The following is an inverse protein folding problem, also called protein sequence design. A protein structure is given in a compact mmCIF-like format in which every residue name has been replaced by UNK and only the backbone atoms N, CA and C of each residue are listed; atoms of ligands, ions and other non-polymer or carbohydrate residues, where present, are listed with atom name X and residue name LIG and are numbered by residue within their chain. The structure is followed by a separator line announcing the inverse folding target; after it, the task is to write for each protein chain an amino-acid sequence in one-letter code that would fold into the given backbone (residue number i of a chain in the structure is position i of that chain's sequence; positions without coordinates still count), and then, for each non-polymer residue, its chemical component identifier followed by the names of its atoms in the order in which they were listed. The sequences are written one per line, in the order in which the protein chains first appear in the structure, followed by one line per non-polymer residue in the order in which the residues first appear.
data_IF_582402690171
#
_entry.id   IF_582402690171
#
_cell.length_a   1.000
_cell.length_b   1.000
_cell.length_c   1.000
_cell.angle_alpha   90.00
_cell.angle_beta   90.00
_cell.angle_gamma   90.00
#
_symmetry.space_group_name_H-M   'P 1'
#
loop_
_entity.id
_entity.type
_entity.pdbx_description
1 polymer ?
#
# COMPACT_ATOMS: atom_id res chain seq x y z
N UNK A 1 -14.58 14.36 -32.52
CA UNK A 1 -14.50 13.76 -30.71
C UNK A 1 -14.61 12.43 -31.07
N UNK A 2 -14.35 11.15 -31.22
CA UNK A 2 -14.23 10.19 -31.05
C UNK A 2 -14.17 9.54 -29.80
N UNK A 3 -15.10 8.95 -29.12
CA UNK A 3 -15.94 8.12 -28.08
C UNK A 3 -14.30 7.45 -27.32
N UNK A 4 -13.75 7.40 -26.79
CA UNK A 4 -12.75 6.05 -26.42
C UNK A 4 -13.37 4.94 -25.56
N UNK A 5 -13.63 3.82 -26.16
CA UNK A 5 -14.76 2.74 -25.64
C UNK A 5 -14.18 2.36 -24.47
N UNK A 6 -14.65 2.81 -22.88
CA UNK A 6 -15.04 2.88 -21.80
C UNK A 6 -15.50 1.37 -22.08
N UNK A 7 -14.30 -0.25 -21.86
CA UNK A 7 -14.45 -1.38 -21.82
C UNK A 7 -15.37 -1.33 -20.45
N UNK A 8 -16.32 -1.57 -19.81
CA UNK A 8 -17.07 -2.08 -18.78
C UNK A 8 -15.96 -3.65 -17.85
N UNK A 9 -15.81 -3.70 -17.01
CA UNK A 9 -14.83 -4.89 -16.33
C UNK A 9 -15.72 -6.11 -16.90
N UNK A 10 -15.09 -6.89 -18.06
CA UNK A 10 -15.63 -7.75 -18.31
C UNK A 10 -14.57 -8.85 -17.44
N UNK A 11 -15.22 -9.60 -16.63
CA UNK A 11 -14.53 -11.19 -16.06
C UNK A 11 -14.80 -12.10 -16.89
N UNK A 12 -15.29 -11.90 -17.97
CA UNK A 12 -15.43 -12.71 -19.20
C UNK A 12 -14.00 -12.68 -20.08
N UNK A 13 -13.07 -11.68 -20.07
CA UNK A 13 -11.92 -11.62 -20.80
C UNK A 13 -10.82 -11.91 -20.21
N UNK A 14 -10.52 -11.71 -18.56
CA UNK A 14 -9.60 -11.99 -17.47
C UNK A 14 -9.60 -13.30 -17.67
N UNK A 15 -10.75 -14.76 -17.65
CA UNK A 15 -10.84 -15.51 -18.20
C UNK A 15 -9.95 -16.38 -19.29
N UNK A 16 -9.57 -15.40 -20.35
CA UNK A 16 -9.20 -16.18 -21.33
C UNK A 16 -7.48 -15.50 -21.99
N UNK A 17 -6.95 -14.80 -21.12
CA UNK A 17 -5.82 -14.68 -20.58
C UNK A 17 -4.94 -15.82 -20.63
N UNK A 18 -5.22 -17.03 -20.39
CA UNK A 18 -4.95 -18.35 -19.77
C UNK A 18 -4.48 -19.53 -20.63
N UNK A 19 -4.35 -19.22 -22.40
CA UNK A 19 -4.04 -19.87 -23.19
C UNK A 19 -3.01 -19.91 -24.30
N UNK A 20 -1.42 -19.64 -23.61
CA UNK A 20 -0.67 -20.05 -24.84
C UNK A 20 -0.60 -21.42 -24.55
N UNK A 21 -1.07 -22.85 -25.69
CA UNK A 21 -0.92 -24.14 -25.38
C UNK A 21 0.46 -24.11 -25.97
N UNK A 22 1.53 -24.79 -25.61
CA UNK A 22 2.90 -25.42 -25.52
C UNK A 22 2.69 -26.83 -25.56
N UNK A 23 2.58 -27.33 -27.09
CA UNK A 23 2.45 -28.93 -26.80
C UNK A 23 3.73 -29.29 -26.44
N UNK A 24 3.74 -30.90 -25.66
CA UNK A 24 4.98 -31.22 -25.44
C UNK A 24 5.49 -32.38 -26.62
N UNK A 25 7.26 -32.17 -26.67
CA UNK A 25 7.75 -33.38 -27.16
C UNK A 25 8.11 -34.13 -26.86
N UNK A 26 7.77 -35.35 -26.75
CA UNK A 26 8.37 -36.31 -26.21
C UNK A 26 9.80 -36.47 -26.66
N UNK A 27 10.85 -37.15 -26.02
CA UNK A 27 12.35 -37.38 -26.42
C UNK A 27 13.19 -38.18 -24.96
N UNK A 28 12.88 -38.96 -24.38
CA UNK A 28 14.11 -40.37 -23.87
C UNK A 28 15.06 -39.26 -23.29
N UNK A 29 15.33 -40.59 -22.11
CA UNK A 29 16.53 -40.97 -21.04
C UNK A 29 17.80 -40.92 -20.51
N UNK A 30 17.33 -41.21 -19.41
CA UNK A 30 18.38 -40.70 -18.70
C UNK A 30 18.89 -41.29 -17.22
N UNK A 31 18.97 -41.99 -16.54
CA UNK A 31 18.70 -42.42 -15.39
C UNK A 31 20.64 -42.38 -14.92
N UNK A 32 20.52 -42.19 -13.01
CA UNK A 32 21.10 -42.44 -12.23
C UNK A 32 20.72 -42.18 -10.96
N UNK A 33 20.65 -43.51 -9.84
CA UNK A 33 20.02 -43.44 -8.78
C UNK A 33 21.13 -42.81 -7.63
N UNK A 34 21.08 -41.85 -6.70
CA UNK A 34 22.21 -42.34 -5.46
C UNK A 34 20.97 -41.61 -4.30
N UNK A 35 20.62 -42.49 -3.62
CA UNK A 35 20.18 -42.55 -1.85
C UNK A 35 21.15 -41.73 -1.30
N UNK A 36 20.27 -40.40 -0.54
CA UNK A 36 20.89 -39.72 0.70
C UNK A 36 19.48 -40.09 1.83
N UNK A 37 19.29 -40.66 2.82
CA UNK A 37 18.45 -40.50 3.68
C UNK A 37 18.53 -39.23 4.63
N UNK A 38 18.04 -38.24 4.43
CA UNK A 38 17.74 -37.13 5.25
C UNK A 38 16.40 -37.09 5.49
N UNK A 39 15.80 -36.92 6.86
CA UNK A 39 14.56 -36.63 7.54
C UNK A 39 14.40 -35.03 7.24
N UNK A 40 13.24 -34.87 5.83
CA UNK A 40 12.34 -33.70 5.56
C UNK A 40 11.30 -33.82 5.92
N UNK A 41 11.18 -32.30 6.74
CA UNK A 41 10.07 -31.55 7.66
C UNK A 41 9.62 -31.35 6.41
N UNK A 42 8.20 -31.22 6.50
CA UNK A 42 7.23 -30.88 5.67
C UNK A 42 7.70 -29.45 5.12
N UNK A 43 8.16 -28.63 4.60
CA UNK A 43 8.38 -27.46 4.13
C UNK A 43 6.50 -27.23 3.45
N UNK A 44 5.70 -26.70 4.08
CA UNK A 44 4.29 -26.17 3.27
C UNK A 44 4.74 -25.76 2.08
N UNK A 45 5.07 -26.06 1.03
CA UNK A 45 4.94 -25.57 -0.28
C UNK A 45 3.88 -24.82 -0.40
N UNK A 46 3.60 -23.43 -0.27
CA UNK A 46 2.68 -22.50 -1.49
C UNK A 46 2.81 -23.15 -2.45
N UNK A 47 2.44 -24.31 -3.01
CA UNK A 47 1.94 -23.84 -4.26
C UNK A 47 1.38 -22.60 -5.04
N UNK A 48 2.49 -22.17 -6.17
CA UNK A 48 1.95 -21.10 -6.75
C UNK A 48 0.98 -21.54 -7.76
N UNK A 49 -0.20 -21.72 -7.24
CA UNK A 49 -1.67 -21.92 -8.26
C UNK A 49 -1.90 -20.88 -8.91
N UNK A 50 -1.23 -20.22 -10.30
CA UNK A 50 -2.20 -19.35 -11.14
C UNK A 50 -3.86 -20.22 -11.19
N UNK A 51 -4.96 -19.71 -9.89
CA UNK A 51 -5.58 -20.05 -9.64
C UNK A 51 -6.95 -18.65 -10.78
N UNK A 52 -7.47 -19.34 -11.40
CA UNK A 52 -8.16 -18.73 -12.48
C UNK A 52 -8.96 -17.93 -11.52
N UNK A 53 -9.48 -16.51 -11.55
CA UNK A 53 -10.60 -15.52 -10.74
C UNK A 53 -11.66 -16.78 -10.86
N UNK A 54 -12.12 -16.47 -9.30
CA UNK A 54 -13.32 -17.15 -9.22
C UNK A 54 -14.26 -15.57 -10.04
N UNK A 55 -15.28 -16.14 -10.96
CA UNK A 55 -16.64 -14.63 -11.57
C UNK A 55 -17.89 -15.12 -11.61
N UNK A 56 -18.22 -16.64 -10.90
CA UNK A 56 -19.30 -16.53 -10.64
C UNK A 56 -19.82 -15.93 -9.09
N UNK A 57 -21.07 -15.10 -8.96
CA UNK A 57 -21.87 -14.74 -7.68
C UNK A 57 -21.88 -15.62 -6.45
N UNK A 58 -22.72 -16.56 -7.46
CA UNK A 58 -23.14 -18.06 -6.49
C UNK A 58 -21.71 -19.02 -6.23
N UNK A 59 -20.52 -18.58 -6.04
CA UNK A 59 -19.36 -18.91 -5.76
C UNK A 59 -19.16 -18.16 -4.54
N UNK A 60 -19.61 -16.85 -4.26
CA UNK A 60 -19.54 -16.13 -2.62
C UNK A 60 -20.60 -16.74 -1.94
N UNK A 61 -20.19 -16.16 -0.53
CA UNK A 61 -21.72 -15.91 0.45
C UNK A 61 -20.71 -14.44 1.08
N UNK A 62 -21.74 -12.83 0.53
CA UNK A 62 -21.82 -12.56 1.40
C UNK A 62 -22.06 -12.16 2.64
N UNK A 63 -21.13 -11.67 3.41
CA UNK A 63 -21.42 -11.49 5.08
C UNK A 63 -21.81 -10.07 5.45
N UNK A 64 -21.36 -9.48 6.39
CA UNK A 64 -21.49 -7.95 7.17
C UNK A 64 -20.67 -6.69 6.25
N UNK A 65 -21.68 -5.85 6.41
CA UNK A 65 -20.92 -4.61 6.07
C UNK A 65 -19.66 -4.26 7.17
N UNK A 66 -18.40 -4.28 6.44
CA UNK A 66 -17.56 -3.73 7.86
C UNK A 66 -16.66 -2.66 7.71
N UNK A 67 -17.03 -1.50 6.77
CA UNK A 67 -17.11 -0.28 6.22
C UNK A 67 -17.17 0.54 5.12
N UNK A 68 -16.90 1.72 4.95
CA UNK A 68 -17.11 2.37 3.77
C UNK A 68 -15.82 3.58 3.97
N UNK A 69 -14.92 3.45 2.71
CA UNK A 69 -14.39 4.76 2.39
C UNK A 69 -14.19 5.47 1.12
N UNK A 70 -13.68 6.81 1.08
CA UNK A 70 -13.42 7.39 -0.09
C UNK A 70 -11.90 6.78 -0.80
N UNK A 71 -11.79 7.64 -1.81
CA UNK A 71 -10.53 7.56 -2.23
C UNK A 71 -10.22 8.91 -1.90
N UNK A 72 -8.90 9.27 -1.64
CA UNK A 72 -7.61 10.51 -1.87
C UNK A 72 -6.90 9.68 -2.98
N UNK A 73 -6.80 10.49 -4.28
CA UNK A 73 -5.34 10.21 -4.74
C UNK A 73 -4.31 11.24 -4.00
N UNK A 74 -3.15 11.41 -3.77
CA UNK A 74 -2.30 12.33 -3.59
C UNK A 74 -2.59 13.34 -4.40
N UNK A 75 -2.96 13.12 -5.38
CA UNK A 75 -3.14 14.32 -6.83
C UNK A 75 -4.49 15.24 -6.24
N UNK A 76 -4.85 14.63 -5.68
CA UNK A 76 -6.44 15.50 -4.70
C UNK A 76 -6.08 17.18 -3.89
N UNK A 77 -4.57 16.95 -3.42
CA UNK A 77 -3.73 17.86 -2.60
C UNK A 77 -3.06 18.49 -4.03
N UNK A 78 -2.87 19.74 -4.30
CA UNK A 78 -2.34 20.83 -5.02
C UNK A 78 -1.34 21.39 -3.68
N UNK A 79 0.11 20.44 -3.92
CA UNK A 79 1.52 20.08 -3.52
C UNK A 79 1.82 21.40 -4.54
N UNK A 80 2.48 23.05 -3.41
CA UNK A 80 2.31 24.52 -4.11
C UNK A 80 1.74 24.99 -5.31
N UNK A 81 1.01 26.02 -4.69
CA UNK A 81 0.73 26.90 -5.31
C UNK A 81 0.59 27.92 -4.55
N UNK A 82 2.13 28.76 -5.31
CA UNK A 82 2.49 29.87 -4.51
C UNK A 82 1.43 31.26 -4.68
N UNK A 83 0.68 31.09 -3.48
CA UNK A 83 -0.66 32.35 -4.05
C UNK A 83 -1.23 32.06 -2.30
N UNK A 84 -1.97 33.24 -1.51
CA UNK A 84 -1.73 33.72 -0.55
C UNK A 84 -3.38 33.13 -0.27
N UNK A 85 -3.67 32.98 1.40
CA UNK A 85 -4.84 32.87 1.55
C UNK A 85 -5.87 31.83 2.01
N UNK A 86 -5.84 30.67 2.73
CA UNK A 86 -6.47 29.84 3.36
C UNK A 86 -6.73 29.77 4.84
N UNK A 87 -7.93 30.55 4.99
CA UNK A 87 -8.26 30.23 6.89
C UNK A 87 -9.13 29.51 6.66
N UNK A 88 -8.81 28.11 7.69
CA UNK A 88 -10.36 27.24 7.51
C UNK A 88 -9.87 27.05 9.43
N UNK A 89 -11.70 27.50 9.58
CA UNK A 89 -11.76 26.75 11.14
C UNK A 89 -12.09 25.75 11.73
N UNK A 90 -11.47 25.75 12.96
CA UNK A 90 -11.57 24.69 14.02
C UNK A 90 -12.00 23.85 14.74
N UNK A 91 -12.86 22.70 13.67
CA UNK A 91 -14.07 22.24 14.62
C UNK A 91 -13.99 21.01 13.84
N UNK A 92 -13.30 20.55 13.10
CA UNK A 92 -12.99 18.93 12.42
C UNK A 92 -12.65 17.83 12.95
N UNK A 93 -12.91 17.80 14.70
CA UNK A 93 -11.91 16.91 15.48
C UNK A 93 -13.32 15.22 15.40
N UNK A 94 -12.23 14.25 15.17
CA UNK A 94 -12.81 13.25 15.30
C UNK A 94 -14.05 12.30 14.56
N UNK A 95 -13.52 11.71 13.26
CA UNK A 95 -15.04 10.57 13.17
C UNK A 95 -14.31 9.57 12.16
N UNK A 96 -13.41 8.46 12.82
CA UNK A 96 -12.78 7.72 11.94
C UNK A 96 -13.92 5.80 12.01
N UNK A 97 -15.07 6.89 10.93
CA UNK A 97 -15.72 5.96 10.28
C UNK A 97 -16.39 6.15 8.97
N UNK A 98 -15.72 7.57 8.64
CA UNK A 98 -15.41 8.50 7.19
C UNK A 98 -14.05 8.99 6.63
N UNK A 99 -13.04 8.22 5.94
CA UNK A 99 -12.31 8.86 5.77
C UNK A 99 -12.94 10.09 4.63
N UNK A 100 -12.66 11.13 5.16
CA UNK A 100 -13.08 12.56 4.64
C UNK A 100 -13.36 12.50 3.04
N UNK A 101 -14.57 12.79 2.41
CA UNK A 101 -14.57 13.09 1.57
C UNK A 101 -14.17 14.04 0.81
N UNK A 102 -12.55 14.29 0.35
CA UNK A 102 -12.39 14.60 -0.32
C UNK A 102 -12.11 14.72 -2.10
N UNK A 103 -12.99 15.20 -2.80
CA UNK A 103 -12.96 15.33 -4.24
C UNK A 103 -13.15 14.20 -5.11
N UNK A 104 -13.19 13.11 -4.99
CA UNK A 104 -13.38 11.50 -5.48
C UNK A 104 -15.15 11.55 -4.74
N UNK A 105 -15.96 11.27 -5.75
CA UNK A 105 -17.02 11.54 -5.74
C UNK A 105 -17.31 9.48 -5.92
N UNK A 106 -16.56 9.08 -5.65
CA UNK A 106 -16.57 7.01 -5.44
C UNK A 106 -16.89 6.91 -3.96
N UNK A 107 -17.69 6.26 -3.52
CA UNK A 107 -17.96 5.52 -1.97
C UNK A 107 -17.65 4.13 -2.18
N UNK A 108 -16.45 3.62 -1.49
CA UNK A 108 -16.36 2.01 -1.68
C UNK A 108 -16.85 1.77 -0.54
N UNK A 109 -17.14 0.71 -0.68
CA UNK A 109 -17.77 -0.58 0.90
C UNK A 109 -17.12 -1.73 1.02
N UNK A 110 -16.81 -1.83 2.07
CA UNK A 110 -15.96 -3.19 2.41
C UNK A 110 -17.10 -4.09 3.09
N UNK A 111 -17.25 -5.13 2.70
CA UNK A 111 -17.65 -6.56 3.35
C UNK A 111 -16.86 -7.97 3.20
N UNK A 112 -17.63 -8.64 4.69
CA UNK A 112 -16.75 -9.97 4.59
C UNK A 112 -18.00 -11.33 3.92
N UNK A 113 -17.09 -11.91 3.72
CA UNK A 113 -17.24 -12.88 3.11
C UNK A 113 -16.61 -14.38 2.93
N UNK A 114 -17.21 -14.77 2.06
CA UNK A 114 -16.92 -16.64 2.12
C UNK A 114 -16.60 -17.40 0.49
N UNK A 115 -16.05 -17.77 0.41
CA UNK A 115 -16.02 -18.86 -0.64
C UNK A 115 -17.02 -19.98 -0.93
N UNK A 116 -18.03 -20.11 -1.24
CA UNK A 116 -19.28 -20.82 -1.06
C UNK A 116 -18.87 -22.36 -1.32
N UNK A 117 -18.29 -22.87 -2.51
CA UNK A 117 -18.29 -23.38 -3.77
C UNK A 117 -16.60 -23.75 -3.92
N UNK A 118 -16.86 -25.30 -4.66
CA UNK A 118 -15.42 -25.79 -4.72
C UNK A 118 -14.06 -25.63 -3.83
N UNK A 119 -12.87 -25.93 -4.14
CA UNK A 119 -11.98 -26.41 -3.38
C UNK A 119 -11.58 -25.49 -2.34
N UNK A 120 -11.73 -24.25 -2.45
CA UNK A 120 -11.60 -23.52 -1.29
C UNK A 120 -12.63 -22.88 -0.55
N UNK A 121 -13.74 -23.49 -0.23
CA UNK A 121 -15.02 -23.11 0.43
C UNK A 121 -14.72 -23.13 1.81
N UNK A 122 -15.37 -22.01 2.31
CA UNK A 122 -15.05 -21.79 3.65
C UNK A 122 -14.09 -20.78 3.85
N UNK A 123 -13.34 -20.67 2.95
CA UNK A 123 -12.07 -19.37 3.32
C UNK A 123 -12.40 -17.89 3.03
N UNK A 124 -12.21 -17.10 4.30
CA UNK A 124 -12.60 -16.03 4.11
C UNK A 124 -12.14 -14.98 3.74
N UNK A 125 -13.06 -13.93 2.77
CA UNK A 125 -12.66 -12.94 1.63
C UNK A 125 -12.95 -11.43 2.64
N UNK A 126 -12.34 -10.85 2.10
CA UNK A 126 -12.99 -9.17 1.87
C UNK A 126 -13.77 -8.53 0.60
N UNK A 127 -14.60 -8.37 0.05
CA UNK A 127 -15.06 -7.97 -0.91
C UNK A 127 -14.89 -6.02 -0.97
N UNK A 128 -14.41 -5.75 -1.51
CA UNK A 128 -14.47 -4.50 -2.08
C UNK A 128 -15.28 -3.95 -3.14
N UNK A 129 -16.39 -3.20 -2.79
CA UNK A 129 -17.75 -2.92 -3.71
C UNK A 129 -17.20 -1.36 -4.17
N UNK A 130 -17.10 -1.26 -5.04
CA UNK A 130 -17.35 0.01 -6.32
C UNK A 130 -18.88 0.10 -6.68
N UNK A 131 -19.02 1.29 -6.27
CA UNK A 131 -20.64 1.72 -6.72
C UNK A 131 -20.83 1.64 -8.52
N UNK A 132 -22.21 1.01 -8.70
CA UNK A 132 -21.94 1.07 -10.51
C UNK A 132 -22.43 3.21 -10.82
N UNK A 133 -22.25 3.06 -12.44
CA UNK A 133 -22.24 3.91 -12.72
C UNK A 133 -23.51 5.08 -12.53
N UNK A 134 -24.54 4.78 -12.57
CA UNK A 134 -26.00 5.59 -11.76
C UNK A 134 -24.83 6.28 -10.68
N UNK A 135 -24.06 5.91 -9.75
CA UNK A 135 -23.59 6.20 -8.09
C UNK A 135 -22.64 6.64 -8.19
N UNK A 136 -21.93 5.91 -9.00
CA UNK A 136 -19.86 6.22 -9.22
C UNK A 136 -19.62 6.98 -10.30
N UNK A 137 -20.96 7.34 -11.05
CA UNK A 137 -20.15 7.57 -12.17
C UNK A 137 -19.11 6.78 -13.41
N UNK A 138 -18.39 7.45 -14.37
CA UNK A 138 -17.47 6.52 -14.88
C UNK A 138 -16.19 6.51 -14.26
N UNK A 139 -15.73 7.26 -12.98
CA UNK A 139 -14.71 7.14 -12.04
C UNK A 139 -14.36 5.61 -11.53
N UNK A 140 -15.79 5.04 -10.92
CA UNK A 140 -16.03 4.21 -10.15
C UNK A 140 -15.84 2.85 -11.31
N UNK A 141 -16.47 2.81 -12.73
CA UNK A 141 -16.20 1.73 -13.09
C UNK A 141 -14.43 1.61 -13.82
N UNK A 142 -13.73 2.75 -13.97
CA UNK A 142 -12.33 2.85 -14.23
C UNK A 142 -11.39 2.45 -12.76
N UNK A 143 -11.82 3.15 -12.17
CA UNK A 143 -11.45 2.52 -10.49
C UNK A 143 -11.13 0.90 -10.47
N UNK A 144 -12.01 0.51 -10.76
CA UNK A 144 -12.72 -1.14 -10.32
C UNK A 144 -11.93 -2.08 -11.31
N UNK A 145 -11.99 -1.26 -12.31
CA UNK A 145 -11.11 -1.87 -13.69
C UNK A 145 -9.63 -2.02 -13.46
N UNK A 146 -9.19 -0.65 -13.06
CA UNK A 146 -7.87 -0.63 -12.92
C UNK A 146 -6.87 -1.71 -11.72
N UNK A 147 -8.30 -1.85 -10.63
CA UNK A 147 -8.00 -2.69 -9.34
C UNK A 147 -7.57 -3.98 -9.97
N UNK A 148 -8.73 -4.33 -10.51
CA UNK A 148 -8.81 -6.02 -11.32
C UNK A 148 -7.47 -6.33 -11.84
N UNK A 149 -7.25 -5.17 -13.24
CA UNK A 149 -6.69 -5.35 -14.03
C UNK A 149 -5.09 -5.60 -12.93
N UNK A 150 -4.57 -4.98 -12.40
CA UNK A 150 -3.41 -4.44 -11.75
C UNK A 150 -3.20 -5.54 -10.70
N UNK A 151 -4.41 -6.25 -10.31
CA UNK A 151 -4.27 -7.47 -9.21
C UNK A 151 -3.98 -8.92 -10.47
N UNK A 152 -4.30 -8.83 -11.23
CA UNK A 152 -4.62 -10.22 -12.19
C UNK A 152 -3.01 -9.77 -12.65
N UNK A 153 -2.83 -8.80 -13.43
CA UNK A 153 -1.30 -8.86 -13.72
C UNK A 153 -0.67 -9.17 -13.24
N UNK A 154 -0.30 -8.80 -11.36
CA UNK A 154 0.80 -8.88 -10.72
C UNK A 154 1.17 -10.27 -10.22
N UNK A 155 -0.38 -11.00 -9.80
CA UNK A 155 -0.62 -12.05 -9.48
C UNK A 155 0.04 -13.58 -11.10
N UNK A 156 0.04 -13.08 -11.78
CA UNK A 156 0.25 -13.96 -13.12
C UNK A 156 1.96 -13.61 -13.21
N UNK A 157 2.61 -12.67 -12.44
CA UNK A 157 4.46 -12.75 -12.44
C UNK A 157 4.63 -14.25 -11.28
N UNK A 158 5.93 -14.19 -11.70
CA UNK A 158 6.65 -15.37 -11.18
C UNK A 158 6.91 -15.03 -9.54
N UNK A 159 6.63 -15.79 -8.78
CA UNK A 159 7.18 -15.28 -7.18
C UNK A 159 6.54 -14.32 -6.43
N UNK A 160 5.01 -13.94 -6.81
CA UNK A 160 3.98 -13.22 -6.03
C UNK A 160 4.77 -13.58 -4.77
N UNK A 161 4.73 -12.09 -4.19
CA UNK A 161 5.26 -11.95 -2.29
C UNK A 161 4.03 -11.93 -1.89
N UNK A 162 4.36 -12.47 -0.22
CA UNK A 162 3.55 -12.77 0.41
C UNK A 162 2.85 -11.36 0.79
N UNK A 163 3.91 -9.77 0.75
CA UNK A 163 3.30 -8.33 0.85
C UNK A 163 2.26 -7.97 -0.30
N UNK A 164 1.78 -8.67 -1.17
CA UNK A 164 0.62 -8.21 -1.74
C UNK A 164 -0.39 -8.93 -1.92
N UNK A 165 -1.57 -8.10 -1.08
CA UNK A 165 -3.02 -9.11 -1.11
C UNK A 165 -3.32 -9.59 -2.22
N UNK A 166 -4.20 -10.57 -2.05
CA UNK A 166 -4.79 -11.19 -2.85
C UNK A 166 -6.03 -11.24 -3.41
N UNK A 167 -6.19 -11.05 -5.28
CA UNK A 167 -7.32 -11.19 -5.50
C UNK A 167 -7.48 -12.71 -5.32
N UNK A 168 -8.77 -12.87 -5.27
CA UNK A 168 -9.58 -14.71 -5.36
C UNK A 168 -10.00 -14.34 -6.44
N UNK A 169 -10.78 -13.01 -6.97
CA UNK A 169 -12.19 -13.33 -7.58
C UNK A 169 -13.04 -12.18 -7.76
N UNK A 170 -14.08 -11.97 -8.41
CA UNK A 170 -14.84 -10.35 -8.62
C UNK A 170 -16.24 -10.73 -9.50
N UNK A 171 -17.43 -10.10 -9.30
CA UNK A 171 -18.31 -10.45 -10.13
C UNK A 171 -19.34 -8.92 -10.54
N UNK A 172 -19.94 -8.85 -11.08
CA UNK A 172 -20.41 -7.60 -11.32
C UNK A 172 -22.21 -8.11 -11.51
N UNK A 173 -22.59 -7.17 -10.37
CA UNK A 173 -24.57 -7.17 -10.28
C UNK A 173 -25.24 -6.54 -11.13
N UNK A 174 -26.49 -6.87 -11.35
CA UNK A 174 -26.96 -6.22 -12.64
C UNK A 174 -27.13 -5.07 -12.49
N UNK A 175 -27.42 -4.65 -11.09
CA UNK A 175 -27.16 -3.21 -11.07
C UNK A 175 -25.57 -1.91 -11.42
N UNK A 176 -24.97 -2.86 -11.71
CA UNK A 176 -23.41 -2.05 -12.25
C UNK A 176 -22.15 -2.41 -11.00
N UNK A 177 -22.72 -2.84 -9.84
CA UNK A 177 -22.05 -3.02 -8.98
C UNK A 177 -20.88 -3.61 -8.91
N UNK A 178 -19.19 -3.71 -8.93
CA UNK A 178 -18.38 -4.28 -9.26
C UNK A 178 -18.14 -5.01 -7.46
N UNK A 179 -18.29 -6.04 -8.03
CA UNK A 179 -17.74 -6.68 -6.22
C UNK A 179 -15.93 -7.42 -6.30
N UNK A 180 -14.83 -6.95 -6.07
CA UNK A 180 -13.80 -7.93 -5.90
C UNK A 180 -13.31 -8.53 -4.64
N UNK A 181 -13.26 -9.64 -4.52
CA UNK A 181 -12.82 -10.45 -3.72
C UNK A 181 -11.44 -10.62 -3.52
N UNK A 182 -10.74 -10.24 -2.83
CA UNK A 182 -9.65 -10.05 -2.10
C UNK A 182 -9.55 -11.22 -0.66
N UNK A 183 -8.57 -12.18 -0.76
CA UNK A 183 -8.16 -12.85 0.79
C UNK A 183 -8.32 -12.16 1.86
N UNK A 184 -8.70 -12.83 3.03
CA UNK A 184 -8.66 -12.18 4.03
C UNK A 184 -7.22 -11.69 4.62
N UNK A 185 -6.60 -10.88 4.49
CA UNK A 185 -5.52 -10.69 5.30
C UNK A 185 -4.82 -10.04 6.06
N UNK A 186 -6.36 -10.02 6.98
CA UNK A 186 -6.35 -9.21 8.28
C UNK A 186 -7.64 -7.78 8.49
N UNK A 187 -7.73 -7.53 9.55
CA UNK A 187 -8.82 -6.54 9.69
C UNK A 187 -8.19 -5.32 9.84
N UNK A 188 -7.05 -5.59 10.28
CA UNK A 188 -6.09 -4.15 11.01
C UNK A 188 -5.36 -3.42 10.12
N UNK A 189 -5.17 -2.29 9.72
CA UNK A 189 -4.46 -1.46 8.84
C UNK A 189 -3.47 -0.93 9.79
N UNK A 190 -1.88 -0.19 8.51
CA UNK A 190 -1.35 0.20 9.52
C UNK A 190 -1.83 1.29 9.95
N UNK A 191 -2.52 2.31 9.54
CA UNK A 191 -3.45 3.25 10.41
C UNK A 191 -4.17 3.18 11.60
N UNK A 192 -5.25 1.77 11.33
CA UNK A 192 -5.76 1.36 12.61
C UNK A 192 -4.46 0.89 13.70
N UNK A 193 -3.51 0.32 13.53
CA UNK A 193 -2.09 -0.27 14.29
C UNK A 193 -1.71 1.54 14.60
N UNK A 194 -1.56 2.18 14.03
CA UNK A 194 -0.73 3.80 14.50
C UNK A 194 -1.61 4.39 15.52
N UNK A 195 -2.75 4.62 15.40
CA UNK A 195 -3.71 4.78 16.14
C UNK A 195 -4.17 4.27 17.58
N UNK A 196 -4.74 2.58 17.35
CA UNK A 196 -4.13 2.06 18.73
C UNK A 196 -3.19 2.07 19.53
N UNK A 197 -1.95 2.41 18.71
CA UNK A 197 -0.14 2.12 19.45
C UNK A 197 -0.12 3.84 20.24
N UNK A 198 -1.11 4.62 19.56
CA UNK A 198 -1.02 6.03 19.72
C UNK A 198 -1.87 6.45 21.10
N UNK A 199 -3.33 5.81 21.28
CA UNK A 199 -3.74 5.81 22.33
C UNK A 199 -3.24 5.07 23.31
N UNK A 200 -2.19 3.79 23.15
CA UNK A 200 -1.31 3.02 24.32
C UNK A 200 -0.76 4.14 24.90
N UNK A 201 0.05 4.80 23.91
CA UNK A 201 0.95 5.57 24.56
C UNK A 201 0.88 6.67 25.43
N UNK A 202 -0.93 7.30 25.10
CA UNK A 202 -1.57 7.98 25.66
C UNK A 202 -1.94 7.80 27.33
N UNK A 203 -2.65 6.71 27.18
CA UNK A 203 -2.89 6.15 28.64
C UNK A 203 -1.27 5.54 29.26
N UNK A 204 -0.35 5.18 28.72
CA UNK A 204 0.61 4.37 29.67
C UNK A 204 1.69 6.13 30.21
N UNK A 205 1.64 7.42 29.49
CA UNK A 205 1.67 8.95 30.03
C UNK A 205 0.81 9.47 31.14
N UNK A 206 -0.57 9.14 31.21
CA UNK A 206 -1.57 9.50 31.74
C UNK A 206 -1.20 8.98 33.15
N UNK A 207 -1.21 7.36 33.32
CA UNK A 207 -1.39 6.21 34.66
C UNK A 207 0.22 6.53 34.88
N UNK A 208 0.93 7.30 34.48
CA UNK A 208 2.57 6.71 35.48
C UNK A 208 2.95 5.51 34.90
N UNK A 209 4.02 4.87 33.88
CA UNK A 209 4.44 4.00 33.66
C UNK A 209 5.16 3.66 34.96
N UNK A 210 4.32 2.14 35.73
CA UNK A 210 4.71 1.72 37.08
C UNK A 210 6.18 1.28 36.91
N UNK A 211 6.31 1.01 36.21
CA UNK A 211 7.84 0.33 35.84
C UNK A 211 9.04 0.66 34.18
N UNK A 212 9.82 1.41 34.72
CA UNK A 212 10.33 1.80 33.22
C UNK A 212 11.11 0.60 32.60
N UNK A 213 11.02 -0.30 32.83
CA UNK A 213 11.64 -1.91 32.17
C UNK A 213 10.36 -1.92 31.43
N UNK A 214 9.40 -1.90 31.26
CA UNK A 214 8.18 -2.28 30.76
C UNK A 214 7.72 -1.08 29.86
N UNK A 215 8.13 0.35 30.30
CA UNK A 215 7.91 1.30 29.21
C UNK A 215 8.91 0.70 27.83
N UNK A 216 10.57 0.58 28.25
CA UNK A 216 11.43 0.06 27.19
C UNK A 216 11.30 -1.40 26.41
N UNK A 217 10.57 -2.24 26.82
CA UNK A 217 10.11 -3.78 26.39
C UNK A 217 9.46 -3.26 25.43
N UNK A 218 8.21 -2.22 25.95
CA UNK A 218 7.10 -1.95 24.80
C UNK A 218 7.64 -0.92 23.76
N UNK A 219 8.49 0.08 23.74
CA UNK A 219 9.17 0.52 22.64
C UNK A 219 9.72 -0.38 22.29
N UNK A 220 10.76 -1.26 22.73
CA UNK A 220 11.40 -2.39 21.64
C UNK A 220 10.94 -2.92 20.98
N UNK A 221 9.36 -3.69 21.52
CA UNK A 221 8.55 -4.33 20.51
C UNK A 221 7.77 -3.60 19.42
N UNK A 222 7.52 -2.26 19.63
CA UNK A 222 6.66 -0.84 18.72
C UNK A 222 7.97 -0.92 17.72
N UNK A 223 8.75 -0.63 18.06
CA UNK A 223 9.78 -0.22 16.75
C UNK A 223 10.54 -1.45 15.95
N UNK A 224 10.72 -2.72 16.75
CA UNK A 224 10.49 -3.94 15.60
C UNK A 224 9.43 -4.14 14.73
N UNK A 225 8.17 -4.00 15.40
CA UNK A 225 6.78 -3.80 14.69
C UNK A 225 6.80 -3.27 13.41
N UNK A 226 7.12 -1.59 13.76
CA UNK A 226 6.65 -0.98 12.51
C UNK A 226 8.19 -1.25 11.54
N UNK A 227 9.25 -0.99 11.79
CA UNK A 227 10.39 -1.81 10.75
C UNK A 227 9.80 -3.03 10.13
N UNK A 228 9.54 -3.84 10.89
CA UNK A 228 8.59 -5.16 9.93
C UNK A 228 7.83 -4.75 9.48
N UNK A 229 6.71 -3.68 9.65
CA UNK A 229 5.41 -2.99 8.47
C UNK A 229 6.48 -2.37 6.94
N UNK A 230 7.75 -1.90 7.43
CA UNK A 230 8.11 -0.89 6.88
C UNK A 230 8.77 -1.94 5.12
N UNK A 231 9.90 -2.91 5.85
CA UNK A 231 10.06 -3.68 5.23
C UNK A 231 8.89 -4.83 4.65
N UNK A 232 8.13 -5.02 5.23
CA UNK A 232 6.91 -5.62 4.24
C UNK A 232 6.71 -4.65 3.27
N UNK A 233 5.97 -3.61 3.71
CA UNK A 233 5.58 -2.32 2.49
C UNK A 233 6.57 -2.41 1.20
N UNK A 234 7.92 -2.37 1.56
CA UNK A 234 9.01 -1.94 0.70
C UNK A 234 8.98 -3.30 -0.34
N UNK A 235 9.04 -4.98 0.26
CA UNK A 235 8.93 -6.04 -0.50
C UNK A 235 7.90 -5.93 -1.49
N UNK A 236 6.71 -5.48 -1.14
CA UNK A 236 6.04 -5.17 -2.04
C UNK A 236 6.04 -4.30 -3.29
N UNK A 237 6.71 -2.82 -3.06
CA UNK A 237 6.70 -2.18 -3.74
C UNK A 237 7.75 -2.64 -4.89
N UNK A 238 9.16 -3.24 -4.46
CA UNK A 238 9.71 -3.41 -4.94
C UNK A 238 9.65 -4.24 -5.99
N UNK A 239 8.76 -5.41 -5.52
CA UNK A 239 8.27 -6.42 -6.38
C UNK A 239 7.00 -5.82 -7.54
N UNK A 240 6.04 -4.35 -7.16
CA UNK A 240 5.99 -3.70 -8.14
C UNK A 240 6.41 -3.25 -9.63
N UNK A 241 7.92 -2.30 -8.57
CA UNK A 241 8.81 -1.84 -9.54
C UNK A 241 9.65 -2.58 -10.61
N UNK A 242 9.69 -3.93 -10.13
CA UNK A 242 10.61 -4.68 -10.74
C UNK A 242 9.60 -5.57 -12.12
N UNK A 243 8.14 -5.57 -11.31
CA UNK A 243 7.27 -5.89 -12.98
C UNK A 243 6.48 -4.75 -13.53
N UNK A 244 6.69 -3.55 -13.34
CA UNK A 244 6.82 -2.14 -14.33
C UNK A 244 5.26 -1.80 -13.26
N UNK A 245 5.18 -1.84 -12.55
CA UNK A 245 4.07 -1.50 -12.10
C UNK A 245 3.78 -0.52 -10.57
N UNK A 246 3.51 1.03 -10.93
CA UNK A 246 3.27 2.14 -9.55
C UNK A 246 2.17 1.80 -8.76
N UNK A 247 2.42 2.38 -7.72
CA UNK A 247 1.33 2.15 -6.45
C UNK A 247 0.44 3.07 -6.56
N UNK A 248 0.59 4.37 -6.98
CA UNK A 248 -0.02 5.77 -7.05
C UNK A 248 -1.01 6.20 -5.72
N UNK A 249 -0.76 5.56 -4.59
CA UNK A 249 -2.06 5.23 -3.62
C UNK A 249 -1.53 5.33 -2.53
N UNK A 250 0.04 5.26 -2.21
CA UNK A 250 0.69 4.71 -0.96
C UNK A 250 0.22 5.09 0.55
N UNK A 251 -0.43 4.80 1.58
CA UNK A 251 -0.42 5.29 3.05
C UNK A 251 -0.88 4.48 4.13
N UNK A 252 -1.23 4.65 5.14
CA UNK A 252 -0.85 3.61 6.06
C UNK A 252 -2.15 2.69 6.04
N UNK A 253 -3.33 3.17 5.40
CA UNK A 253 -4.42 2.55 5.04
C UNK A 253 -4.77 1.59 4.06
N UNK A 254 -3.29 1.86 3.05
CA UNK A 254 -3.39 1.10 2.04
C UNK A 254 -2.63 -0.37 2.28
N UNK A 255 -2.31 -0.86 3.67
CA UNK A 255 -1.48 -1.46 4.37
C UNK A 255 -2.31 -2.57 5.25
N UNK A 256 -2.33 -3.99 4.75
CA UNK A 256 -3.37 -4.67 5.59
C UNK A 256 -2.31 -5.47 6.40
N UNK A 257 -2.67 -5.69 8.05
CA UNK A 257 -1.76 -6.29 8.94
C UNK A 257 -2.39 -7.51 9.51
N UNK A 258 -1.77 -8.82 9.14
CA UNK A 258 -2.83 -10.07 9.64
C UNK A 258 -2.64 -9.73 11.38
N UNK A 259 -1.97 -9.50 11.71
CA UNK A 259 -1.56 -8.87 13.28
C UNK A 259 -1.73 -7.52 13.64
N UNK A 260 -2.67 -7.10 14.81
CA UNK A 260 -1.69 -5.83 15.19
C UNK A 260 -0.97 -6.42 16.29
N UNK A 261 -0.92 -6.97 16.71
CA UNK A 261 -0.14 -7.46 18.18
C UNK A 261 1.72 -7.53 17.99
N UNK A 262 2.38 -6.30 18.60
CA UNK A 262 3.55 -5.69 18.63
C UNK A 262 4.40 -7.32 19.08
N UNK A 263 3.99 -8.14 19.68
CA UNK A 263 4.19 -9.42 20.36
C UNK A 263 4.78 -10.08 19.11
N UNK A 264 3.66 -10.43 18.14
CA UNK A 264 3.47 -11.30 17.32
C UNK A 264 4.47 -10.83 16.03
N UNK A 265 5.15 -9.75 15.76
CA UNK A 265 6.03 -9.14 14.87
C UNK A 265 6.74 -10.04 14.08
N UNK A 266 7.09 -11.23 14.93
CA UNK A 266 7.83 -12.88 13.61
C UNK A 266 6.94 -13.02 12.80
N UNK A 267 5.70 -13.33 12.99
CA UNK A 267 4.18 -13.32 12.39
C UNK A 267 3.82 -12.44 11.54
N UNK A 268 4.18 -11.26 11.55
CA UNK A 268 3.48 -9.74 10.90
C UNK A 268 3.93 -10.40 9.39
N UNK A 269 3.49 -10.16 8.43
CA UNK A 269 3.06 -10.20 6.75
C UNK A 269 2.40 -9.07 6.71
N UNK A 270 3.07 -7.52 5.97
CA UNK A 270 2.16 -6.55 5.79
C UNK A 270 1.81 -6.60 4.27
N UNK A 271 0.72 -6.59 3.84
CA UNK A 271 0.45 -6.18 2.16
C UNK A 271 -0.26 -5.06 1.99
N UNK A 272 0.21 -4.55 0.61
CA UNK A 272 -0.02 -3.86 -0.31
C UNK A 272 -1.04 -4.02 -0.73
N UNK A 273 -2.14 -2.95 -0.73
CA UNK A 273 -3.78 -2.92 -1.23
C UNK A 273 -4.25 -1.57 -1.86
N UNK A 274 -5.57 -1.77 -2.71
CA UNK A 274 -5.81 -0.25 -3.12
C UNK A 274 -5.11 -0.14 -4.27
N UNK A 275 -4.97 -1.02 -5.28
CA UNK A 275 -4.33 -0.83 -6.25
C UNK A 275 -5.40 0.00 -7.44
N UNK A 276 -6.20 0.97 -7.24
CA UNK A 276 -7.25 1.24 -7.78
C UNK A 276 -6.13 2.56 -8.75
N UNK A 277 -5.64 2.81 -8.36
CA UNK A 277 -4.84 3.99 -9.04
C UNK A 277 -3.33 3.37 -9.48
N UNK A 278 -3.46 2.53 -9.28
CA UNK A 278 -1.98 1.73 -10.13
C UNK A 278 -1.45 1.53 -11.84
N UNK A 279 -0.51 2.11 -12.14
CA UNK A 279 0.18 2.56 -13.42
C UNK A 279 0.71 1.64 -13.65
N UNK A 280 1.02 1.19 -14.92
CA UNK A 280 1.26 0.65 -16.02
C UNK A 280 2.46 1.53 -17.05
N UNK A 281 3.97 1.13 -16.32
CA UNK A 281 5.05 1.73 -16.68
C UNK A 281 5.95 1.15 -17.87
N UNK A 282 5.32 -0.02 -18.33
CA UNK A 282 6.05 -0.66 -19.37
C UNK A 282 6.33 0.29 -20.41
N UNK A 283 7.27 0.67 -21.15
CA UNK A 283 7.72 1.33 -22.57
C UNK A 283 6.40 1.74 -23.38
N UNK A 284 5.77 0.38 -24.01
CA UNK A 284 4.94 0.79 -24.80
C UNK A 284 3.27 1.29 -23.91
N UNK A 285 3.15 1.52 -22.83
CA UNK A 285 2.43 2.17 -22.43
C UNK A 285 2.35 3.37 -21.89
N UNK A 286 4.07 3.79 -21.95
CA UNK A 286 4.89 5.16 -22.09
C UNK A 286 4.57 5.95 -23.26
N UNK A 287 4.45 5.65 -24.86
CA UNK A 287 4.56 5.99 -25.53
C UNK A 287 3.38 7.01 -26.07
N UNK A 288 3.99 8.29 -26.74
CA UNK A 288 2.77 9.32 -26.93
C UNK A 288 1.54 8.69 -27.35
N UNK A 289 0.19 9.27 -26.74
CA UNK A 289 -1.28 8.58 -27.26
C UNK A 289 -1.21 7.49 -25.86
N UNK A 290 -0.63 6.68 -25.69
CA UNK A 290 -0.44 5.73 -24.57
C UNK A 290 -0.60 6.14 -23.21
N UNK A 291 -0.34 6.97 -22.76
CA UNK A 291 -0.23 7.76 -21.25
C UNK A 291 -1.90 8.43 -21.08
N UNK A 292 -2.79 8.20 -21.55
CA UNK A 292 -3.90 8.97 -21.23
C UNK A 292 -5.22 8.09 -20.65
N UNK A 293 -4.85 7.78 -19.59
CA UNK A 293 -5.61 7.17 -18.61
C UNK A 293 -5.79 8.58 -17.27
N UNK A 294 -7.13 8.26 -17.34
CA UNK A 294 -8.03 9.85 -16.00
C UNK A 294 -6.97 10.19 -14.90
N UNK A 295 -7.19 8.65 -14.07
CA UNK A 295 -6.56 8.31 -12.90
C UNK A 295 -4.89 8.29 -12.80
N UNK A 296 -4.02 8.42 -14.13
CA UNK A 296 -2.73 8.41 -14.18
C UNK A 296 -2.27 10.01 -14.79
N UNK A 297 -3.54 10.83 -15.00
CA UNK A 297 -3.20 12.34 -15.76
C UNK A 297 -2.00 13.10 -14.87
N UNK A 298 -2.99 12.96 -13.43
CA UNK A 298 -1.86 14.35 -12.58
C UNK A 298 -0.53 13.66 -12.24
N UNK A 299 -0.23 12.06 -12.33
CA UNK A 299 1.07 12.11 -12.35
C UNK A 299 1.85 12.10 -13.47
N UNK A 300 1.66 12.51 -14.70
CA UNK A 300 2.61 12.86 -15.36
C UNK A 300 2.11 14.33 -15.72
N UNK A 301 1.69 15.29 -15.62
CA UNK A 301 1.50 16.52 -15.36
C UNK A 301 2.98 16.64 -14.21
N UNK A 302 3.01 16.20 -13.15
CA UNK A 302 3.83 16.37 -12.30
C UNK A 302 5.37 16.11 -12.59
N UNK A 303 5.23 14.93 -13.71
CA UNK A 303 6.67 14.12 -14.52
C UNK A 303 7.17 15.57 -15.49
N UNK A 304 6.28 15.96 -16.13
CA UNK A 304 6.38 16.83 -17.04
C UNK A 304 6.75 18.05 -16.54
N UNK A 305 6.15 18.26 -15.32
CA UNK A 305 6.70 19.84 -14.52
C UNK A 305 8.07 19.74 -13.77
N UNK A 306 8.18 18.55 -13.91
CA UNK A 306 9.89 18.00 -13.49
C UNK A 306 10.46 17.88 -14.31
N UNK A 307 10.73 18.15 -15.52
CA UNK A 307 11.37 17.96 -16.85
C UNK A 307 11.33 16.71 -17.39
N UNK A 308 10.60 15.79 -16.96
CA UNK A 308 10.15 14.32 -17.50
C UNK A 308 9.63 13.98 -18.71
N UNK A 309 10.39 14.14 -20.00
CA UNK A 309 9.84 14.45 -20.92
C UNK A 309 9.70 12.64 -21.71
N UNK A 310 10.46 12.07 -21.67
CA UNK A 310 11.44 10.74 -22.44
C UNK A 310 10.19 9.70 -21.78
N UNK A 311 9.97 8.62 -22.12
CA UNK A 311 9.74 7.67 -21.69
C UNK A 311 10.43 6.85 -20.76
N UNK A 312 12.00 6.88 -20.89
CA UNK A 312 12.52 6.73 -19.59
C UNK A 312 12.60 7.18 -18.44
N UNK A 313 12.78 8.77 -18.62
CA UNK A 313 12.14 9.44 -17.37
C UNK A 313 11.31 9.95 -17.18
N UNK A 314 10.00 9.62 -17.35
CA UNK A 314 8.61 9.48 -17.47
C UNK A 314 8.51 7.96 -15.86
N UNK A 315 9.04 6.87 -16.92
CA UNK A 315 9.66 6.05 -15.85
C UNK A 315 10.44 5.80 -14.17
N UNK A 316 11.46 6.71 -14.31
CA UNK A 316 12.27 6.95 -13.03
C UNK A 316 11.13 7.94 -12.00
N UNK A 317 10.61 9.19 -13.22
CA UNK A 317 9.90 9.74 -12.28
C UNK A 317 8.58 9.23 -11.27
N UNK A 318 7.96 7.87 -12.17
CA UNK A 318 6.43 7.24 -11.72
C UNK A 318 7.48 6.66 -10.14
N UNK A 319 8.64 5.93 -10.23
CA UNK A 319 9.02 5.13 -9.75
C UNK A 319 9.36 6.07 -8.40
N UNK A 320 10.11 7.12 -8.35
CA UNK A 320 10.82 8.05 -7.39
C UNK A 320 9.31 8.55 -6.96
N UNK A 321 8.20 9.25 -7.14
CA UNK A 321 6.78 9.21 -6.63
C UNK A 321 6.52 8.62 -5.85
N UNK A 322 6.49 7.34 -5.94
CA UNK A 322 6.13 6.09 -5.01
C UNK A 322 7.35 6.03 -4.03
N UNK A 323 8.03 6.29 -4.00
CA UNK A 323 8.88 6.39 -3.50
C UNK A 323 8.97 7.47 -2.04
N UNK A 324 8.35 8.29 -2.87
CA UNK A 324 8.16 10.27 -2.08
C UNK A 324 6.58 9.94 -0.96
N UNK A 325 5.88 8.78 -1.34
CA UNK A 325 4.63 8.59 -0.68
C UNK A 325 5.28 7.11 0.13
N UNK A 326 6.30 6.38 -0.23
CA UNK A 326 6.66 5.67 0.83
C UNK A 326 7.21 6.44 1.81
N UNK A 327 8.07 7.01 1.83
CA UNK A 327 8.63 8.14 2.19
C UNK A 327 7.80 9.05 3.70
N UNK A 328 6.53 9.43 3.05
CA UNK A 328 5.40 10.15 3.56
C UNK A 328 4.76 9.00 4.61
N UNK A 329 4.52 7.56 4.39
CA UNK A 329 4.39 6.74 5.39
C UNK A 329 5.48 6.37 6.03
N UNK A 330 6.77 6.46 5.89
CA UNK A 330 7.68 6.06 6.62
C UNK A 330 7.69 7.21 7.80
N UNK A 331 7.32 8.70 7.68
CA UNK A 331 7.48 9.77 8.67
C UNK A 331 5.92 9.24 9.45
N UNK A 332 5.02 9.14 8.86
CA UNK A 332 3.51 8.24 9.81
C UNK A 332 3.78 7.60 10.41
N UNK A 333 4.45 6.30 10.22
CA UNK A 333 4.73 5.09 10.92
C UNK A 333 6.08 5.49 11.88
N UNK A 334 6.60 6.31 11.88
CA UNK A 334 7.70 6.70 12.81
C UNK A 334 6.99 7.73 13.82
N UNK A 335 6.30 8.64 13.93
CA UNK A 335 5.92 9.42 14.41
C UNK A 335 4.62 8.93 15.62
N UNK A 336 3.59 8.51 14.87
CA UNK A 336 2.21 8.41 14.94
C UNK A 336 2.09 7.29 16.00
N UNK A 337 2.60 5.91 16.16
CA UNK A 337 2.46 5.22 16.71
C UNK A 337 3.31 5.36 18.48
N UNK A 338 4.72 6.29 17.88
CA UNK A 338 5.33 6.69 19.19
C UNK A 338 4.79 7.75 19.62
N UNK A 339 3.67 8.65 19.31
CA UNK A 339 3.32 10.00 19.87
C UNK A 339 1.92 9.69 20.38
N UNK A 340 1.45 11.03 21.35
CA UNK A 340 0.38 10.75 22.41
C UNK A 340 -0.81 11.05 21.01
N UNK A 341 -2.05 10.15 21.09
CA UNK A 341 -3.23 10.46 20.63
C UNK A 341 -3.31 12.24 20.45
N UNK A 342 -3.69 12.30 19.01
CA UNK A 342 -4.05 14.11 18.70
C UNK A 342 -2.55 14.66 18.98
N UNK A 343 -1.18 14.60 19.09
CA UNK A 343 0.21 15.13 19.26
C UNK A 343 0.65 15.18 17.44
N UNK A 344 0.09 14.18 16.44
CA UNK A 344 0.49 13.99 15.42
C UNK A 344 -0.51 13.27 14.38
N UNK A 345 -0.68 13.72 13.21
CA UNK A 345 -1.68 13.00 12.15
C UNK A 345 -0.60 12.97 11.13
N UNK A 346 -1.60 12.51 9.79
CA UNK A 346 -1.08 12.24 8.16
C UNK A 346 -1.06 13.88 8.43
N UNK A 347 -1.70 14.74 8.28
CA UNK A 347 -2.20 15.85 7.59
C UNK A 347 -0.94 16.95 8.51
N UNK A 348 -1.00 16.68 9.35
CA UNK A 348 -0.18 17.61 10.59
C UNK A 348 1.41 17.37 10.14
N UNK A 349 2.13 16.00 10.07
CA UNK A 349 2.81 15.72 8.87
C UNK A 349 3.32 15.95 8.26
N UNK A 350 2.69 16.02 7.33
CA UNK A 350 2.79 16.29 5.90
C UNK A 350 2.92 17.79 5.98
N UNK A 351 2.26 19.10 6.40
CA UNK A 351 2.43 20.22 6.49
C UNK A 351 3.65 20.60 7.20
N UNK A 352 4.15 19.70 8.04
CA UNK A 352 5.24 19.76 8.93
C UNK A 352 6.39 19.63 7.94
N UNK A 353 6.18 18.78 7.35
CA UNK A 353 7.54 18.19 6.45
C UNK A 353 7.59 19.31 5.23
N UNK A 354 6.28 19.61 4.36
CA UNK A 354 6.30 19.79 2.79
C UNK A 354 6.20 21.17 3.07
N UNK A 355 5.27 21.83 3.94
CA UNK A 355 5.21 23.69 4.36
C UNK A 355 6.23 24.34 4.73
N UNK A 356 6.36 23.55 6.14
CA UNK A 356 6.95 24.14 7.66
C UNK A 356 8.22 24.50 6.79
N UNK A 357 8.99 23.53 6.96
CA UNK A 357 10.26 22.70 6.51
C UNK A 357 10.48 22.62 5.20
N UNK A 358 10.19 22.84 4.24
CA UNK A 358 9.58 22.58 3.36
C UNK A 358 11.41 21.54 2.66
N UNK A 359 11.34 20.06 3.19
CA UNK A 359 11.79 19.09 2.90
C UNK A 359 12.96 19.20 4.18
N UNK A 360 13.84 19.93 4.38
CA UNK A 360 14.64 20.13 5.28
C UNK A 360 14.32 19.28 6.74
N UNK A 361 14.85 17.93 6.71
CA UNK A 361 15.06 16.91 7.25
C UNK A 361 15.46 17.48 8.42
N UNK A 362 16.91 17.83 8.61
CA UNK A 362 17.52 18.38 9.67
C UNK A 362 16.90 19.29 10.61
N UNK A 363 16.23 20.00 10.09
CA UNK A 363 15.67 21.09 10.81
C UNK A 363 14.68 21.05 11.24
N UNK A 364 13.79 19.60 10.78
CA UNK A 364 12.20 19.19 11.17
C UNK A 364 12.90 18.29 12.43
N UNK A 365 13.79 17.92 12.25
CA UNK A 365 14.67 16.71 13.07
C UNK A 365 14.96 17.75 14.64
N UNK A 366 15.63 19.11 14.79
CA UNK A 366 15.65 19.94 15.58
C UNK A 366 14.71 20.54 16.38
N UNK A 367 13.45 20.86 15.86
CA UNK A 367 12.28 21.07 15.82
C UNK A 367 11.61 19.66 16.98
N UNK A 368 11.29 18.87 15.88
CA UNK A 368 10.87 17.45 16.93
C UNK A 368 11.78 17.02 18.36
N UNK A 369 13.06 17.75 18.26
CA UNK A 369 13.69 17.68 19.46
C UNK A 369 13.71 18.30 20.33
N UNK A 370 12.97 19.52 20.12
CA UNK A 370 12.39 20.56 20.57
C UNK A 370 11.20 20.30 22.14
N UNK A 371 10.63 19.52 21.46
CA UNK A 371 9.69 18.92 21.83
C UNK A 371 9.28 17.57 22.50
N UNK A 372 8.98 17.43 23.95
CA UNK A 372 9.00 16.24 25.02
C UNK A 372 8.58 15.32 24.55
N UNK A 373 7.13 15.73 23.81
CA UNK A 373 6.00 14.87 22.97
C UNK A 373 5.87 13.73 21.67
N UNK A 374 7.52 14.30 21.48
CA UNK A 374 7.59 13.67 19.90
C UNK A 374 9.46 13.28 20.33
N UNK A 375 9.53 12.85 21.59
CA UNK A 375 11.09 12.51 21.70
C UNK A 375 11.26 10.84 21.27
N UNK A 376 10.45 10.07 21.73
CA UNK A 376 9.80 8.49 21.49
C UNK A 376 10.27 8.56 20.06
N UNK A 377 9.55 8.94 19.22
CA UNK A 377 9.69 9.35 17.43
C UNK A 377 11.26 9.91 17.35
N UNK A 378 11.83 10.62 17.66
CA UNK A 378 13.30 10.97 17.22
C UNK A 378 14.36 10.32 17.80
N UNK A 379 13.87 9.39 18.95
CA UNK A 379 14.62 8.15 19.70
C UNK A 379 14.71 7.01 18.43
N UNK A 380 13.52 6.61 17.82
CA UNK A 380 13.35 5.66 16.90
C UNK A 380 14.21 6.03 15.41
N UNK A 381 13.75 7.42 14.78
CA UNK A 381 14.69 7.49 14.41
C UNK A 381 16.40 7.79 14.20
N UNK A 382 16.82 8.01 14.88
CA UNK A 382 18.19 8.44 15.32
C UNK A 382 18.94 6.93 15.89
N UNK A 383 17.92 5.83 15.86
CA UNK A 383 18.46 4.26 15.40
C UNK A 383 19.67 4.36 15.07
N UNK A 384 20.60 3.46 14.62
CA UNK A 384 21.68 3.50 14.07
C UNK A 384 22.56 4.51 13.35
N UNK A 385 22.70 5.57 14.66
CA UNK A 385 23.43 6.91 14.40
C UNK A 385 22.55 7.40 13.33
N UNK A 386 21.61 8.23 13.98
CA UNK A 386 20.75 8.99 12.50
C UNK A 386 20.66 8.14 11.67
N UNK A 387 20.14 6.99 11.21
CA UNK A 387 20.25 6.01 10.01
C UNK A 387 18.70 6.73 9.76
N UNK A 388 17.75 7.11 10.52
CA UNK A 388 16.01 6.47 9.80
C UNK A 388 16.03 8.17 9.38
N UNK A 389 16.51 8.90 10.01
CA UNK A 389 16.75 10.40 9.15
C UNK A 389 17.38 10.54 8.07
N UNK A 390 18.50 9.93 8.06
CA UNK A 390 18.89 9.68 6.56
C UNK A 390 18.20 9.07 5.83
N UNK A 391 17.67 7.81 5.65
CA UNK A 391 16.61 7.46 5.19
C UNK A 391 15.44 8.27 4.67
N UNK A 392 14.81 8.94 5.72
CA UNK A 392 13.88 9.70 5.53
C UNK A 392 13.96 10.91 4.38
N UNK A 393 15.36 11.62 4.28
CA UNK A 393 16.12 12.91 3.18
C UNK A 393 16.35 12.14 2.47
N UNK A 394 16.57 10.91 2.48
CA UNK A 394 16.80 10.50 0.51
C UNK A 394 15.42 10.37 0.12
N UNK A 395 14.10 9.20 0.70
CA UNK A 395 13.49 9.04 0.12
C UNK A 395 12.57 10.55 0.17
N UNK A 396 12.44 11.42 0.73
CA UNK A 396 11.28 12.68 0.31
C UNK A 396 12.27 13.79 -0.08
N UNK A 397 13.70 13.74 -0.91
CA UNK A 397 14.18 14.37 -1.46
C UNK A 397 13.57 15.28 -2.59
N UNK A 398 13.63 16.61 -2.77
CA UNK A 398 12.60 17.41 -3.30
C UNK A 398 13.48 17.16 -4.89
N UNK A 399 14.76 16.27 -5.51
CA UNK A 399 15.19 16.35 -6.88
C UNK A 399 14.31 14.60 -6.54
N UNK A 400 13.39 14.08 -7.46
CA UNK A 400 13.23 12.73 -7.47
C UNK A 400 14.26 12.17 -8.03
N UNK A 401 15.20 12.72 -9.29
CA UNK A 401 16.57 11.96 -9.28
C UNK A 401 17.40 11.54 -8.48
N UNK A 402 16.99 11.40 -7.33
CA UNK A 402 18.59 11.44 -6.26
C UNK A 402 17.36 10.35 -4.90
N UNK A 403 16.49 10.15 -5.31
CA UNK A 403 15.61 9.09 -4.78
C UNK A 403 15.79 7.69 -4.12
N UNK A 404 16.16 7.17 -3.77
CA UNK A 404 16.17 5.35 -4.17
C UNK A 404 14.69 5.17 -4.70
N UNK A 405 15.84 3.60 -5.30
CA UNK A 405 14.91 2.90 -5.62
C UNK A 405 14.41 1.72 -4.29
N UNK A 406 13.48 1.04 -4.36
CA UNK A 406 12.50 0.54 -3.61
C UNK A 406 13.57 -0.57 -2.64
N UNK A 407 14.06 -1.40 -3.67
CA UNK A 407 15.15 -2.28 -3.60
C UNK A 407 16.57 -1.93 -2.16
N UNK A 408 17.30 -0.25 -2.94
CA UNK A 408 17.78 0.54 -2.02
C UNK A 408 17.07 0.44 -0.85
N UNK A 409 16.42 1.09 -0.74
CA UNK A 409 15.13 1.38 0.62
C UNK A 409 15.55 0.00 1.66
N UNK A 410 15.27 -0.83 1.06
CA UNK A 410 15.42 -2.31 1.67
C UNK A 410 16.74 -2.53 2.01
N UNK A 411 17.26 -2.37 1.51
CA UNK A 411 18.98 -2.76 1.73
C UNK A 411 19.19 -1.54 2.99
N UNK A 412 18.80 -0.35 3.36
CA UNK A 412 19.21 0.40 3.91
C UNK A 412 19.42 -0.04 5.25
N UNK A 413 20.80 0.21 6.13
CA UNK A 413 20.76 0.13 7.45
C UNK A 413 19.88 0.40 8.64
N UNK A 414 19.15 1.25 8.38
CA UNK A 414 18.07 1.70 9.23
C UNK A 414 16.87 0.42 9.58
N UNK A 415 16.55 -0.20 8.25
CA UNK A 415 15.81 -1.29 8.27
C UNK A 415 16.35 -2.50 7.98
N UNK A 416 17.38 -3.13 8.00
CA UNK A 416 17.95 -4.40 8.67
C UNK A 416 18.91 -4.09 9.62
N UNK A 417 19.73 -3.09 10.69
CA UNK A 417 20.45 -2.89 11.52
C UNK A 417 20.35 -2.80 12.39
N UNK A 418 18.48 -2.98 13.02
CA UNK A 418 17.99 -2.84 13.97
C UNK A 418 16.95 -4.66 14.48
N UNK A 419 17.97 -5.55 13.70
CA UNK A 419 17.93 -6.89 14.01
C UNK A 419 19.44 -7.40 14.93
N UNK A 420 19.23 -6.74 15.79
CA UNK A 420 20.30 -7.55 16.95
C UNK A 420 20.22 -6.77 18.50
#
# INVERSE_FOLDING_TARGET
MNPVAVHRVSFQYVSRLSLIHREPVEGFSGRRVVNSRGRKWPTRRLHAVTASLITSADSFEVGRLIGSYGFMNVTSYSGFQSGADFEYTSDDIGRLKAQDIGEGGVKIRLYEGRISQGPFRGVPIIFKVYPGKRAGGIEADMMAANELNAHSFLQSQKNLPANLLMLVGGFETQFGEQWLAFRDGGKDSAADYARTASEKTSRVRSQGAWNPYEKEQMMKRRRNFVIKILQGTMKGLAFMHDNDRLHQSLGPSSIVLNTPAEREAIYLIPRLRDLAFSVDIRPSCLEEGATSGALSEQLWRRATASGAFTVFEKRAFGIADDIYEAGLLFAYLAFVPFCEAGVMDSLSLQRLLENTFRLDIEAVREYCLADERLEEAVKFLDLGDRAGWELLQAMLNADHRKRPVAEAVLSHRFLNGVVN
#
